data_IF_886746475009
#
_entry.id   IF_886746475009
#
_cell.length_a   1.000
_cell.length_b   1.000
_cell.length_c   1.000
_cell.angle_alpha   90.00
_cell.angle_beta   90.00
_cell.angle_gamma   90.00
#
_symmetry.space_group_name_H-M   'P 1'
#
loop_
_entity.id
_entity.type
_entity.pdbx_description
1 polymer ?
#
# COMPACT_ATOMS: atom_id res chain seq x y z
N UNK A 1 -15.27 -18.48 6.36
CA UNK A 1 -14.99 -16.94 5.97
C UNK A 1 -13.83 -16.48 7.10
N UNK A 2 -12.72 -16.42 5.63
CA UNK A 2 -11.43 -16.13 6.22
C UNK A 2 -11.26 -14.66 6.60
N UNK A 3 -10.42 -14.26 8.06
CA UNK A 3 -10.00 -12.92 8.42
C UNK A 3 -9.68 -11.76 6.84
N UNK A 4 -10.45 -11.32 6.29
CA UNK A 4 -9.49 -9.81 5.65
C UNK A 4 -9.36 -9.45 7.02
N UNK A 5 -7.92 -9.33 7.47
CA UNK A 5 -7.67 -8.42 8.50
C UNK A 5 -8.02 -6.80 7.60
N UNK A 6 -8.86 -5.87 8.73
CA UNK A 6 -9.31 -4.41 7.81
C UNK A 6 -8.10 -3.82 7.84
N UNK A 7 -7.74 -3.51 6.87
CA UNK A 7 -6.89 -3.02 6.78
C UNK A 7 -5.48 -2.74 5.86
N UNK A 8 -5.35 -3.75 5.38
CA UNK A 8 -4.28 -4.01 4.43
C UNK A 8 -4.60 -4.56 3.24
N UNK A 9 -3.33 -4.43 1.98
CA UNK A 9 -3.67 -4.43 0.52
C UNK A 9 -2.06 -4.68 0.30
N UNK A 10 -1.96 -5.08 -1.02
CA UNK A 10 -0.82 -5.86 -1.83
C UNK A 10 -0.90 -5.46 -2.57
N UNK A 11 0.25 -5.14 -3.07
CA UNK A 11 0.26 -4.54 -4.73
C UNK A 11 1.37 -4.64 -5.42
N UNK A 12 1.92 -5.42 -6.60
CA UNK A 12 3.28 -5.15 -7.29
C UNK A 12 3.48 -3.51 -7.90
N UNK A 13 4.72 -3.18 -7.14
CA UNK A 13 5.17 -1.74 -7.77
C UNK A 13 6.43 -1.28 -8.36
N UNK A 14 6.89 -0.77 -8.65
CA UNK A 14 8.29 -0.27 -9.23
C UNK A 14 8.91 0.73 -8.11
N UNK A 15 10.18 0.49 -8.04
CA UNK A 15 10.73 1.22 -7.45
C UNK A 15 11.28 2.54 -8.21
N UNK A 16 10.89 3.50 -7.82
CA UNK A 16 11.40 5.09 -9.06
C UNK A 16 12.61 5.84 -7.96
N UNK A 17 13.08 6.76 -8.59
CA UNK A 17 14.28 7.83 -7.76
C UNK A 17 14.44 7.63 -6.94
N UNK A 18 14.72 7.96 -5.90
CA UNK A 18 14.79 8.57 -4.60
C UNK A 18 13.99 7.52 -3.85
N UNK A 19 14.13 6.09 -3.75
CA UNK A 19 13.46 5.09 -3.19
C UNK A 19 11.84 4.95 -3.22
N UNK A 20 11.32 5.85 -4.20
CA UNK A 20 9.67 6.09 -4.19
C UNK A 20 8.84 4.66 -4.56
N UNK A 21 7.77 4.74 -4.10
CA UNK A 21 6.71 4.14 -4.57
C UNK A 21 5.75 4.76 -4.69
N UNK A 22 4.54 4.52 -5.64
CA UNK A 22 3.02 5.03 -5.71
C UNK A 22 2.26 4.09 -5.20
N UNK A 23 1.25 4.85 -4.37
CA UNK A 23 0.23 3.58 -3.98
C UNK A 23 -0.56 4.18 -4.99
N UNK A 24 -0.95 3.40 -5.94
CA UNK A 24 -2.34 3.85 -7.07
C UNK A 24 -3.19 3.37 -6.34
N UNK A 25 -4.59 4.75 -7.09
CA UNK A 25 -5.57 5.17 -6.56
C UNK A 25 -6.61 4.22 -5.92
N UNK A 26 -7.06 2.44 -7.02
CA UNK A 26 -7.48 1.76 -6.07
C UNK A 26 -7.46 1.20 -4.77
N UNK A 27 -5.95 1.25 -4.48
CA UNK A 27 -5.48 0.85 -3.45
C UNK A 27 -5.66 1.80 -2.31
N UNK A 28 -5.65 3.23 -2.89
CA UNK A 28 -5.63 4.29 -1.92
C UNK A 28 -7.14 4.37 -1.32
N UNK A 29 -8.23 4.36 -2.06
CA UNK A 29 -9.56 4.42 -2.26
C UNK A 29 -9.84 2.83 -1.35
N UNK A 30 -9.52 1.42 -1.34
CA UNK A 30 -9.60 0.54 -0.80
C UNK A 30 -9.66 0.75 0.66
N UNK A 31 -8.44 1.25 1.14
CA UNK A 31 -7.62 2.00 2.32
C UNK A 31 -8.50 3.00 2.87
N UNK A 32 -8.88 3.61 2.24
CA UNK A 32 -9.65 5.14 2.75
C UNK A 32 -8.61 6.15 2.93
N UNK A 33 -6.99 6.09 2.17
CA UNK A 33 -5.60 6.79 2.94
C UNK A 33 -5.86 8.08 2.12
N UNK A 34 -5.38 9.09 3.21
CA UNK A 34 -5.39 10.77 3.27
C UNK A 34 -4.22 11.23 2.81
N UNK A 35 -4.10 12.44 3.19
CA UNK A 35 -2.76 13.15 3.05
C UNK A 35 -2.14 13.27 4.83
N UNK A 36 -1.40 12.89 4.81
CA UNK A 36 -0.82 13.06 6.39
C UNK A 36 -1.06 11.47 7.30
N UNK A 37 -1.40 10.31 6.89
CA UNK A 37 -1.51 9.35 7.39
C UNK A 37 -0.45 8.48 7.54
N UNK A 38 -0.11 8.15 8.72
CA UNK A 38 0.99 7.26 8.73
C UNK A 38 0.44 5.31 8.43
N UNK A 39 1.52 5.19 7.39
CA UNK A 39 1.49 3.74 7.19
C UNK A 39 2.08 2.40 7.30
N UNK A 40 2.00 1.70 8.00
CA UNK A 40 3.21 0.17 8.21
C UNK A 40 3.17 -0.21 6.96
N UNK A 41 4.93 -0.30 6.32
CA UNK A 41 5.04 -0.98 5.06
C UNK A 41 5.82 -2.13 5.48
N UNK A 42 5.20 -3.23 4.78
CA UNK A 42 6.39 -4.72 4.57
C UNK A 42 6.69 -4.61 3.50
N UNK A 43 7.55 -5.02 2.79
CA UNK A 43 8.63 -5.20 1.93
C UNK A 43 9.32 -6.41 1.44
N UNK A 44 8.79 -7.13 0.36
CA UNK A 44 9.00 -8.33 -0.44
C UNK A 44 9.54 -8.28 -2.14
N UNK A 45 11.02 -8.88 -2.00
CA UNK A 45 11.17 -8.74 -3.25
C UNK A 45 10.76 -10.41 -4.22
N UNK A 46 10.53 -10.31 -5.20
CA UNK A 46 9.88 -11.05 -6.05
C UNK A 46 10.71 -11.28 -7.10
#
# INVERSE_FOLDING_TARGET
MSAREKGEETFLAKVHKGWRITVYEPVRESLGLEVGDRLRVTVRKE
#
